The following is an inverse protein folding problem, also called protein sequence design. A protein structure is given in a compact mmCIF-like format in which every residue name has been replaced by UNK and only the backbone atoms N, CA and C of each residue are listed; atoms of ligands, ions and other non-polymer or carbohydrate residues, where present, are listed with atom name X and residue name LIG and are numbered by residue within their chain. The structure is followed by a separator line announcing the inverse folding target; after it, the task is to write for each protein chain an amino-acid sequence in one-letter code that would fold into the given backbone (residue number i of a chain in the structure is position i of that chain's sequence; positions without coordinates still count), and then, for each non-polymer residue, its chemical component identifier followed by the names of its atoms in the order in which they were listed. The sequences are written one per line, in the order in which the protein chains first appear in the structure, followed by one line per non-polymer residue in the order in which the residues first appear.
data_IF_846572469916
#
_entry.id   IF_846572469916
#
_cell.length_a   1.000
_cell.length_b   1.000
_cell.length_c   1.000
_cell.angle_alpha   90.00
_cell.angle_beta   90.00
_cell.angle_gamma   90.00
#
_symmetry.space_group_name_H-M   'P 1'
#
loop_
_entity.id
_entity.type
_entity.pdbx_description
1 polymer ?
#
# COMPACT_ATOMS: atom_id res chain seq x y z
N UNK A 1 -15.57 -7.33 13.03
CA UNK A 1 -14.77 -6.30 12.23
C UNK A 1 -13.74 -6.55 13.65
N UNK A 2 -12.73 -6.99 13.14
CA UNK A 2 -11.65 -6.33 13.82
C UNK A 2 -11.02 -5.53 13.58
N UNK A 3 -10.11 -4.41 14.25
CA UNK A 3 -9.32 -3.70 13.94
C UNK A 3 -8.06 -3.13 14.62
N UNK A 4 -7.35 -3.47 13.62
CA UNK A 4 -6.23 -3.62 14.33
C UNK A 4 -5.30 -2.26 14.04
N UNK A 5 -4.54 -1.27 14.67
CA UNK A 5 -2.93 -0.37 14.92
C UNK A 5 -1.84 -1.02 13.84
N UNK A 6 -2.26 -0.64 12.95
CA UNK A 6 -0.84 -0.95 11.80
C UNK A 6 0.60 -0.67 12.72
N UNK A 7 0.95 0.30 13.53
CA UNK A 7 1.89 0.42 14.37
C UNK A 7 2.69 -0.83 15.35
N UNK A 8 1.90 -1.55 16.08
CA UNK A 8 1.86 -2.66 16.44
C UNK A 8 2.00 -3.99 15.55
N UNK A 9 1.97 -3.67 14.02
CA UNK A 9 2.31 -5.10 13.12
C UNK A 9 2.95 -6.68 13.69
N UNK A 10 3.72 -6.36 14.53
CA UNK A 10 4.30 -7.22 14.82
C UNK A 10 3.40 -8.18 15.83
N UNK A 11 3.14 -7.32 16.80
CA UNK A 11 1.53 -8.08 17.86
C UNK A 11 0.53 -8.80 16.60
N UNK A 12 -0.08 -7.74 15.62
CA UNK A 12 -0.97 -8.28 15.06
C UNK A 12 -0.74 -9.57 14.20
N UNK A 13 0.77 -9.82 13.59
CA UNK A 13 0.98 -10.97 13.37
C UNK A 13 0.81 -12.47 14.04
N UNK A 14 1.06 -11.67 15.30
CA UNK A 14 1.03 -13.08 16.55
C UNK A 14 -0.46 -13.39 16.91
N UNK A 15 -1.25 -11.91 16.84
CA UNK A 15 -2.73 -12.43 17.24
C UNK A 15 -3.84 -13.56 15.90
N UNK A 16 -3.24 -12.84 14.72
CA UNK A 16 -4.23 -13.72 13.48
C UNK A 16 -3.79 -14.39 12.62
N UNK A 17 -2.13 -14.81 12.85
CA UNK A 17 -1.24 -15.56 11.71
C UNK A 17 -0.66 -14.82 11.49
N UNK A 18 0.73 -15.97 11.31
CA UNK A 18 1.64 -15.11 10.40
C UNK A 18 1.54 -14.42 9.25
N UNK A 19 2.31 -13.51 9.20
CA UNK A 19 2.32 -12.91 7.77
C UNK A 19 1.52 -12.27 6.74
N UNK A 20 0.62 -12.25 7.75
CA UNK A 20 -0.97 -11.03 7.63
C UNK A 20 -0.55 -9.56 7.17
N UNK A 21 0.96 -8.88 7.86
CA UNK A 21 1.00 -7.73 7.15
C UNK A 21 2.96 -7.82 6.98
N UNK A 22 2.82 -7.97 5.72
CA UNK A 22 4.56 -8.00 5.26
C UNK A 22 4.81 -6.15 5.13
N UNK A 23 6.26 -5.84 5.89
CA UNK A 23 6.89 -4.17 5.59
C UNK A 23 8.20 -4.99 4.96
N UNK A 24 8.37 -4.18 3.98
CA UNK A 24 9.64 -4.20 3.53
C UNK A 24 10.93 -3.62 4.43
N UNK A 25 12.28 -3.33 4.06
CA UNK A 25 12.90 -2.93 4.81
C UNK A 25 13.42 -1.13 4.72
N UNK A 26 13.50 -0.91 5.56
CA UNK A 26 13.33 0.65 5.20
C UNK A 26 12.51 1.55 5.08
N UNK A 27 11.09 0.69 5.01
CA UNK A 27 9.52 1.70 5.08
C UNK A 27 9.53 1.83 6.25
N UNK A 28 8.37 3.02 6.57
CA UNK A 28 8.29 3.63 7.61
C UNK A 28 6.75 3.50 8.13
N UNK A 29 5.93 3.63 8.56
CA UNK A 29 4.78 4.06 9.23
C UNK A 29 4.84 5.57 9.99
N UNK A 30 4.89 6.77 9.64
CA UNK A 30 4.72 7.64 11.00
C UNK A 30 4.15 7.68 11.52
N UNK A 31 4.50 7.67 13.14
CA UNK A 31 4.13 7.58 14.23
C UNK A 31 4.22 9.18 14.77
N UNK A 32 4.63 10.20 14.37
CA UNK A 32 4.49 11.03 14.93
C UNK A 32 3.44 12.02 15.56
N UNK A 33 3.90 12.22 17.12
CA UNK A 33 3.06 12.80 17.47
C UNK A 33 1.17 12.39 17.55
N UNK A 34 0.92 11.33 18.62
CA UNK A 34 -0.01 10.90 19.45
C UNK A 34 -1.07 10.09 18.72
N UNK A 35 -1.17 10.19 17.10
CA UNK A 35 -2.43 10.25 16.32
C UNK A 35 -2.15 9.30 15.20
N UNK A 36 -1.38 7.64 15.72
CA UNK A 36 -1.53 6.56 14.46
C UNK A 36 -2.61 6.07 14.88
N UNK A 37 -3.18 6.50 13.78
CA UNK A 37 -4.69 5.50 13.32
C UNK A 37 -4.78 4.68 12.18
N UNK A 38 -3.67 4.47 11.49
CA UNK A 38 -3.65 3.73 10.46
C UNK A 38 -4.27 2.38 10.93
N UNK A 39 -4.92 1.47 10.21
CA UNK A 39 -6.17 0.38 10.47
C UNK A 39 -5.72 -0.83 9.56
N UNK A 40 -5.90 -1.66 9.78
CA UNK A 40 -6.16 -2.59 9.28
C UNK A 40 -7.77 -3.49 9.23
N UNK A 41 -8.37 -3.45 7.90
CA UNK A 41 -9.80 -3.91 8.34
C UNK A 41 -9.63 -5.63 8.17
N UNK A 42 -10.13 -6.40 9.03
CA UNK A 42 -10.46 -7.36 8.76
C UNK A 42 -11.98 -8.44 9.41
N UNK A 43 -11.92 -8.93 8.11
CA UNK A 43 -13.48 -9.74 8.64
C UNK A 43 -13.36 -11.13 9.14
N UNK A 44 -13.21 -11.32 10.42
CA UNK A 44 -13.54 -12.91 10.76
C UNK A 44 -14.28 -13.25 10.87
N UNK A 45 -15.32 -12.95 10.42
CA UNK A 45 -16.57 -14.04 10.13
C UNK A 45 -16.77 -14.75 9.05
N UNK A 46 -15.42 -14.55 7.82
CA UNK A 46 -15.72 -14.84 6.83
C UNK A 46 -13.82 -15.89 6.22
N UNK A 47 -13.87 -17.09 7.13
CA UNK A 47 -12.80 -17.85 7.58
C UNK A 47 -12.10 -18.56 5.79
N UNK A 48 -13.00 -18.00 4.67
CA UNK A 48 -12.71 -18.08 3.17
C UNK A 48 -12.05 -17.36 2.50
N UNK A 49 -13.04 -15.93 2.91
CA UNK A 49 -12.17 -15.04 1.91
C UNK A 49 -10.98 -13.69 2.26
N UNK A 50 -10.68 -13.40 3.42
CA UNK A 50 -9.48 -12.86 4.00
C UNK A 50 -8.36 -13.76 4.26
N UNK A 51 -8.53 -15.32 4.24
CA UNK A 51 -7.78 -15.85 5.69
C UNK A 51 -6.77 -16.02 4.64
N UNK A 52 -6.28 -15.85 3.27
CA UNK A 52 -5.17 -15.64 2.40
C UNK A 52 -4.89 -14.29 1.95
N UNK A 53 -5.53 -13.37 2.13
CA UNK A 53 -5.13 -11.82 1.88
C UNK A 53 -4.44 -10.97 2.71
N UNK A 54 -3.15 -10.79 2.49
CA UNK A 54 -2.15 -10.26 3.14
C UNK A 54 -2.45 -8.60 2.51
N UNK A 55 -1.69 -7.65 3.99
CA UNK A 55 -0.65 -6.27 3.45
C UNK A 55 0.50 -6.09 3.13
N UNK A 56 0.96 -5.84 2.19
CA UNK A 56 2.59 -5.86 1.77
C UNK A 56 2.67 -4.77 1.21
N UNK A 57 3.81 -4.43 1.96
CA UNK A 57 4.73 -3.08 1.65
C UNK A 57 6.34 -3.40 1.34
N UNK A 58 6.58 -2.77 0.19
CA UNK A 58 7.71 -3.31 -0.50
C UNK A 58 8.59 -2.14 0.46
N UNK A 59 9.84 -1.93 0.14
CA UNK A 59 10.92 -1.03 0.53
C UNK A 59 10.85 0.48 0.47
N UNK A 60 11.20 1.07 1.60
CA UNK A 60 11.83 2.25 1.47
C UNK A 60 10.12 3.43 1.31
N UNK A 61 8.99 2.59 1.76
CA UNK A 61 7.61 3.20 1.90
C UNK A 61 7.81 4.39 2.75
N UNK A 62 6.72 5.46 2.54
CA UNK A 62 6.26 6.41 3.78
C UNK A 62 4.95 6.41 3.92
N UNK A 63 3.97 5.72 4.84
CA UNK A 63 3.03 6.10 5.35
C UNK A 63 2.50 7.03 5.93
N UNK A 64 1.70 7.98 5.76
CA UNK A 64 1.12 9.29 6.73
C UNK A 64 -0.07 7.81 8.03
N UNK A 65 -0.19 9.06 8.70
CA UNK A 65 -1.19 8.77 10.02
C UNK A 65 -2.37 8.43 9.26
N UNK A 66 -3.55 7.76 10.28
CA UNK A 66 -5.32 7.51 9.42
C UNK A 66 -5.31 7.04 8.48
N UNK A 67 -4.44 6.30 7.61
CA UNK A 67 -4.37 5.02 6.82
C UNK A 67 -5.67 3.81 7.07
N UNK A 68 -6.48 3.58 5.79
CA UNK A 68 -7.09 2.07 5.94
C UNK A 68 -6.79 1.69 5.12
N UNK A 69 -6.59 0.25 5.71
CA UNK A 69 -6.28 -0.98 4.48
C UNK A 69 -7.57 -2.02 4.65
N UNK A 70 -8.42 -2.34 4.12
CA UNK A 70 -9.39 -2.76 3.81
C UNK A 70 -9.34 -4.27 2.92
N UNK A 71 -8.86 -5.41 3.69
CA UNK A 71 -8.09 -6.61 2.82
C UNK A 71 -9.59 -7.66 2.80
N UNK A 72 -10.71 -6.65 2.84
CA UNK A 72 -12.40 -7.44 2.60
C UNK A 72 -13.63 -6.31 2.81
N UNK A 73 -14.56 -7.57 3.40
CA UNK A 73 -15.52 -6.53 3.45
C UNK A 73 -16.55 -6.27 2.42
N UNK A 74 -16.53 -6.71 1.10
CA UNK A 74 -17.20 -6.35 -0.48
C UNK A 74 -18.48 -7.13 0.14
N UNK A 75 -19.35 -6.41 -0.22
CA UNK A 75 -20.70 -7.39 -0.12
C UNK A 75 -21.24 -7.83 -1.80
N UNK A 76 -21.97 -8.93 -1.75
CA UNK A 76 -22.59 -9.59 -3.17
C UNK A 76 -23.53 -8.11 -3.63
N UNK A 77 -23.35 -7.27 -4.07
CA UNK A 77 -23.92 -6.17 -4.33
C UNK A 77 -25.56 -6.72 -5.17
N UNK A 78 -25.15 -7.25 -6.14
CA UNK A 78 -26.24 -8.03 -7.33
C UNK A 78 -27.05 -8.65 -6.99
N UNK A 79 -27.16 -9.24 -5.69
CA UNK A 79 -28.06 -9.68 -5.10
C UNK A 79 -29.12 -9.25 -5.22
N UNK A 80 -30.35 -9.34 -4.88
CA UNK A 80 -31.89 -8.52 -4.44
C UNK A 80 -31.49 -8.03 -3.27
N UNK A 81 -31.31 -8.42 -2.63
CA UNK A 81 -30.69 -7.93 -0.49
C UNK A 81 -29.25 -7.66 -0.69
N UNK A 82 -28.62 -6.54 0.00
CA UNK A 82 -27.26 -6.90 0.45
C UNK A 82 -27.42 -7.16 1.57
N UNK A 83 -28.62 -8.08 2.28
CA UNK A 83 -28.33 -8.09 4.07
C UNK A 83 -27.93 -9.37 3.95
N UNK A 84 -27.02 -9.37 5.01
CA UNK A 84 -26.20 -11.13 5.54
C UNK A 84 -27.53 -12.07 6.04
N UNK A 85 -27.87 -12.60 5.81
CA UNK A 85 -28.84 -13.91 6.63
C UNK A 85 -28.41 -14.76 7.34
N UNK A 86 -28.66 -14.94 8.61
CA UNK A 86 -27.29 -16.09 9.12
C UNK A 86 -27.54 -17.44 9.05
N UNK A 87 -29.30 -17.49 7.69
CA UNK A 87 -29.10 -18.88 7.42
C UNK A 87 -29.01 -19.49 6.12
N UNK A 88 -28.06 -18.25 5.65
CA UNK A 88 -27.91 -18.44 4.30
C UNK A 88 -25.83 -19.12 4.12
N UNK A 89 -26.30 -20.03 3.41
CA UNK A 89 -24.50 -20.88 4.05
C UNK A 89 -23.69 -19.97 3.01
N UNK A 90 -23.65 -19.48 1.84
CA UNK A 90 -23.22 -18.31 0.93
C UNK A 90 -22.58 -17.38 1.67
N UNK A 91 -21.96 -17.15 2.88
CA UNK A 91 -21.94 -15.73 3.79
C UNK A 91 -21.38 -14.09 2.54
N UNK A 92 -22.10 -13.69 2.07
CA UNK A 92 -22.22 -13.02 0.89
C UNK A 92 -21.10 -11.64 0.88
N UNK A 93 -19.70 -11.42 2.14
CA UNK A 93 -19.24 -11.32 2.19
C UNK A 93 -17.74 -11.51 1.38
N UNK A 94 -16.88 -10.56 0.44
CA UNK A 94 -16.00 -10.39 -0.52
C UNK A 94 -14.97 -10.09 0.07
N UNK A 95 -13.62 -11.11 -0.27
CA UNK A 95 -12.39 -10.01 -0.72
C UNK A 95 -12.07 -10.28 -2.12
N UNK A 96 -11.21 -9.09 -2.55
CA UNK A 96 -10.28 -8.90 -4.13
C UNK A 96 -8.94 -9.47 -4.39
N UNK A 97 -9.08 -9.88 -2.68
CA UNK A 97 -7.39 -10.22 -2.72
C UNK A 97 -6.77 -9.54 -1.95
N UNK A 98 -5.26 -9.59 -1.57
CA UNK A 98 -4.02 -8.87 -0.95
C UNK A 98 -3.80 -7.33 -1.82
N UNK A 99 -3.57 -6.78 -0.63
CA UNK A 99 -3.09 -5.26 -1.04
C UNK A 99 -1.51 -5.16 -1.04
N UNK A 100 -1.31 -5.11 -2.05
CA UNK A 100 0.27 -5.06 -2.51
C UNK A 100 0.80 -3.40 -3.04
N UNK A 101 1.95 -3.11 -2.30
CA UNK A 101 1.98 -1.84 -2.07
C UNK A 101 3.55 -2.28 -2.79
N UNK A 102 4.14 -1.42 -3.80
CA UNK A 102 5.58 -1.63 -4.16
C UNK A 102 6.65 -1.13 -3.51
N UNK A 103 7.88 -0.66 -4.30
CA UNK A 103 8.81 0.40 -3.40
C UNK A 103 8.63 1.48 -3.60
N UNK A 104 9.83 2.33 -2.60
CA UNK A 104 9.29 3.56 -2.59
C UNK A 104 8.30 4.46 -2.90
N UNK A 105 6.98 3.72 -2.38
CA UNK A 105 5.61 4.19 -2.49
C UNK A 105 5.51 5.45 -1.45
N UNK A 106 4.90 6.95 -1.24
CA UNK A 106 4.64 7.47 -0.57
C UNK A 106 2.67 7.36 -0.22
N UNK A 107 2.28 7.36 0.59
CA UNK A 107 0.85 7.20 1.28
C UNK A 107 0.70 8.67 1.84
N UNK A 108 -0.46 9.38 1.77
CA UNK A 108 -0.13 10.66 2.32
C UNK A 108 -1.43 10.47 3.63
N UNK A 109 -1.71 11.31 4.07
CA UNK A 109 -2.87 11.20 5.50
C UNK A 109 -4.11 10.96 4.71
N UNK A 110 -4.74 10.03 5.74
CA UNK A 110 -5.90 9.52 5.76
C UNK A 110 -6.10 8.89 4.30
N UNK A 111 -5.80 8.61 3.83
CA UNK A 111 -5.83 6.99 2.64
C UNK A 111 -6.44 6.27 2.84
N UNK A 112 -7.50 5.47 2.39
CA UNK A 112 -8.03 4.33 2.32
C UNK A 112 -7.85 3.72 0.82
N UNK A 113 -7.56 2.18 1.27
CA UNK A 113 -7.02 1.20 -0.01
C UNK A 113 -7.91 0.27 0.46
N UNK A 114 -8.62 -0.23 -0.78
CA UNK A 114 -9.47 -1.34 -0.86
C UNK A 114 -9.10 -3.13 -1.35
N UNK A 115 -9.22 -3.45 -0.67
CA UNK A 115 -9.05 -5.21 -1.05
C UNK A 115 -8.49 -5.16 -2.42
N UNK A 116 -7.54 -5.87 -3.33
CA UNK A 116 -7.15 -6.33 -4.66
C UNK A 116 -6.53 -5.34 -5.26
N UNK A 117 -5.99 -4.22 -4.60
CA UNK A 117 -5.21 -3.35 -5.02
C UNK A 117 -3.88 -3.28 -5.05
N UNK A 118 -2.92 -3.17 -6.27
CA UNK A 118 -1.95 -3.16 -6.49
C UNK A 118 -1.32 -1.70 -6.48
N UNK A 119 -0.39 -1.09 -5.71
CA UNK A 119 -0.01 0.19 -6.01
C UNK A 119 1.56 0.22 -6.62
N UNK A 120 1.84 0.05 -7.45
CA UNK A 120 3.53 0.22 -8.30
C UNK A 120 4.38 1.17 -7.80
N UNK A 121 5.67 0.60 -7.89
CA UNK A 121 7.16 1.14 -7.57
C UNK A 121 7.00 2.57 -7.69
N UNK A 122 7.16 3.98 -7.10
CA UNK A 122 7.36 4.96 -6.75
C UNK A 122 6.02 5.62 -6.78
N UNK A 123 5.18 5.45 -6.94
CA UNK A 123 3.86 5.99 -7.00
C UNK A 123 3.42 7.00 -5.69
N UNK A 124 2.71 7.96 -5.44
CA UNK A 124 2.16 8.87 -4.73
C UNK A 124 0.92 8.79 -4.43
N UNK A 125 0.30 8.71 -3.43
CA UNK A 125 -1.25 8.92 -3.07
C UNK A 125 -1.66 10.00 -2.11
N UNK A 126 -2.01 10.40 -3.04
CA UNK A 126 -2.54 12.05 -2.03
C UNK A 126 -3.83 11.98 -0.75
N UNK A 127 -3.32 12.42 -0.02
CA UNK A 127 -4.38 12.41 0.92
C UNK A 127 -5.51 12.40 1.38
N UNK A 128 -6.29 11.74 1.74
CA UNK A 128 -7.95 11.53 2.08
C UNK A 128 -8.36 10.82 0.80
N UNK A 129 -6.86 10.27 -0.72
CA UNK A 129 -7.76 9.71 -1.50
C UNK A 129 -8.44 8.08 -1.33
N UNK A 130 -9.27 7.35 -2.17
CA UNK A 130 -9.76 6.09 -1.61
C UNK A 130 -9.70 5.45 -3.01
N UNK A 131 -8.83 4.51 -2.81
CA UNK A 131 -7.87 4.11 -3.88
C UNK A 131 -8.71 2.81 -3.92
N UNK A 132 -9.41 2.70 -5.41
CA UNK A 132 -10.37 1.24 -5.35
C UNK A 132 -10.21 0.57 -6.71
N UNK A 133 -8.98 0.90 -7.31
CA UNK A 133 -8.20 0.55 -8.65
C UNK A 133 -6.85 0.49 -8.42
N UNK A 134 -6.02 -0.55 -9.43
CA UNK A 134 -4.36 -0.38 -9.19
C UNK A 134 -3.39 0.96 -9.59
N UNK A 135 -2.89 0.90 -9.28
CA UNK A 135 -2.05 2.47 -9.68
C UNK A 135 -0.54 2.08 -10.21
N UNK A 136 -0.80 2.77 -11.11
CA UNK A 136 0.69 2.29 -11.62
C UNK A 136 2.04 2.94 -11.25
N UNK A 137 3.45 2.11 -11.54
CA UNK A 137 4.34 3.16 -10.88
C UNK A 137 4.60 3.93 -11.60
N UNK A 138 5.05 5.39 -10.67
CA UNK A 138 5.29 6.78 -10.10
C UNK A 138 4.12 7.57 -10.77
N UNK A 139 3.17 7.09 -10.51
CA UNK A 139 1.83 8.32 -10.53
C UNK A 139 1.19 8.99 -9.01
N UNK A 140 1.23 9.86 -9.61
CA UNK A 140 0.24 10.25 -8.58
C UNK A 140 -1.33 10.43 -8.61
N UNK A 141 -1.77 9.68 -7.72
CA UNK A 141 -3.05 9.63 -7.50
C UNK A 141 -3.78 10.28 -6.55
N UNK A 142 -5.17 11.15 -6.40
CA UNK A 142 -6.09 11.85 -5.11
C UNK A 142 -7.86 11.45 -5.70
N UNK A 143 -8.14 11.52 -4.69
CA UNK A 143 -10.22 11.78 -5.01
C UNK A 143 -10.05 10.53 -4.48
N UNK A 144 -12.03 10.81 -4.30
CA UNK A 144 -12.55 9.76 -4.10
C UNK A 144 -13.32 9.48 -5.23
N UNK A 145 -13.62 8.10 -6.18
CA UNK A 145 -12.54 7.71 -6.28
C UNK A 145 -11.34 7.94 -6.81
N UNK A 146 -9.96 7.77 -6.27
CA UNK A 146 -8.69 7.76 -6.74
C UNK A 146 -8.32 8.07 -8.34
N UNK A 147 -8.20 9.14 -8.87
CA UNK A 147 -7.33 9.06 -10.15
C UNK A 147 -6.40 9.62 -10.20
N UNK A 148 -5.89 9.16 -11.60
CA UNK A 148 -4.56 10.03 -12.13
C UNK A 148 -4.90 10.98 -12.02
N UNK A 149 -3.63 12.00 -11.42
CA UNK A 149 -3.43 13.36 -11.11
C UNK A 149 -2.24 14.01 -12.44
N UNK A 150 -0.98 13.04 -12.14
CA UNK A 150 -0.17 12.96 -12.94
C UNK A 150 0.93 11.72 -13.15
N UNK A 151 1.80 11.72 -14.19
CA UNK A 151 2.67 10.86 -13.85
C UNK A 151 3.93 11.54 -12.94
N UNK A 152 4.92 11.23 -12.43
CA UNK A 152 5.92 11.94 -11.52
C UNK A 152 7.32 12.09 -12.28
N UNK A 153 7.15 11.83 -13.87
CA UNK A 153 8.38 11.78 -14.74
C UNK A 153 7.77 11.46 -16.32
N UNK A 154 8.45 11.15 -16.68
CA UNK A 154 8.35 10.78 -18.45
C UNK A 154 8.45 9.33 -18.52
N UNK A 155 7.78 8.82 -19.48
CA UNK A 155 7.68 7.68 -19.83
C UNK A 155 9.53 6.57 -19.33
N UNK A 156 10.13 7.36 -20.63
CA UNK A 156 11.60 6.97 -20.29
C UNK A 156 12.44 7.11 -19.34
N UNK A 157 12.32 8.02 -18.46
CA UNK A 157 12.55 8.27 -17.18
C UNK A 157 12.23 6.86 -15.94
N UNK A 158 11.05 6.48 -16.09
CA UNK A 158 10.02 5.67 -15.38
C UNK A 158 10.82 4.52 -15.36
N UNK A 159 10.44 3.91 -16.96
CA UNK A 159 11.29 2.39 -17.54
C UNK A 159 12.72 2.75 -16.90
N UNK A 160 13.95 3.55 -16.99
CA UNK A 160 14.84 3.57 -16.46
C UNK A 160 14.97 3.45 -15.04
N UNK A 161 14.60 4.24 -14.40
CA UNK A 161 14.19 3.94 -12.84
C UNK A 161 13.43 2.79 -12.39
N UNK A 162 12.33 2.16 -13.03
CA UNK A 162 12.42 0.63 -12.74
C UNK A 162 13.36 -0.46 -13.12
N UNK A 163 14.13 -0.27 -14.25
CA UNK A 163 15.31 -0.92 -14.57
C UNK A 163 16.52 -0.63 -12.88
N UNK A 164 16.24 0.59 -12.78
CA UNK A 164 17.82 0.88 -11.94
C UNK A 164 17.33 0.04 -10.26
N UNK A 165 16.19 -0.24 -10.31
CA UNK A 165 16.00 -1.17 -8.17
C UNK A 165 16.72 -0.96 -7.98
N UNK A 166 16.43 1.03 -7.30
CA UNK A 166 18.09 1.37 -6.01
C UNK A 166 17.32 0.97 -4.90
N UNK A 167 16.24 0.67 -4.83
CA UNK A 167 15.55 0.19 -3.42
C UNK A 167 16.31 -1.15 -2.81
N UNK A 168 16.95 -2.05 -4.16
CA UNK A 168 17.32 -3.49 -3.94
C UNK A 168 19.26 -3.34 -3.90
N UNK A 169 20.10 -2.21 -3.85
CA UNK A 169 20.96 -1.63 -3.55
C UNK A 169 21.32 -1.99 -2.10
N UNK A 170 23.21 -2.69 -2.08
CA UNK A 170 23.23 -2.48 -0.72
C UNK A 170 23.44 -1.22 0.10
N UNK A 171 23.16 -1.24 1.05
CA UNK A 171 23.04 -0.18 1.83
C UNK A 171 24.19 0.66 1.96
N UNK A 172 25.60 0.42 1.52
CA UNK A 172 27.19 1.07 1.36
C UNK A 172 26.46 1.52 0.17
N UNK A 173 26.21 1.33 -0.77
CA UNK A 173 26.08 1.76 -2.92
C UNK A 173 24.92 3.07 -1.89
N UNK A 174 23.82 2.69 -1.61
CA UNK A 174 23.04 3.67 -0.97
C UNK A 174 23.43 5.22 -0.21
N UNK A 175 24.51 4.82 1.03
CA UNK A 175 24.61 5.89 1.26
C UNK A 175 26.07 6.32 0.52
N UNK A 176 26.46 5.93 -0.15
CA UNK A 176 27.52 6.49 -1.29
C UNK A 176 26.88 7.45 -2.02
N UNK A 177 25.89 6.97 -2.65
CA UNK A 177 25.47 7.80 -3.78
C UNK A 177 23.72 8.53 -3.01
N UNK A 178 23.63 8.71 -1.91
CA UNK A 178 22.83 9.46 -1.15
C UNK A 178 22.09 10.79 -1.68
N UNK A 179 23.15 11.92 -1.92
CA UNK A 179 22.67 12.79 -2.51
C UNK A 179 22.04 13.00 -3.89
N UNK A 180 22.12 11.73 -4.82
CA UNK A 180 21.73 11.71 -6.08
C UNK A 180 20.37 11.38 -6.23
N UNK A 181 20.24 10.11 -5.07
CA UNK A 181 18.68 9.59 -4.34
C UNK A 181 17.90 10.95 -3.79
N UNK A 182 18.26 11.44 -3.02
CA UNK A 182 17.32 12.30 -1.76
C UNK A 182 17.72 13.19 -2.00
N UNK A 183 18.29 14.27 -2.55
CA UNK A 183 18.64 15.25 -2.86
C UNK A 183 18.21 15.90 -4.02
N UNK A 184 17.44 16.82 -4.37
CA UNK A 184 16.98 17.71 -6.01
C UNK A 184 16.37 17.18 -6.65
N UNK A 185 16.13 17.44 -7.79
CA UNK A 185 15.57 16.70 -8.97
C UNK A 185 16.07 15.92 -9.51
N UNK A 186 15.50 15.26 -10.21
CA UNK A 186 16.10 13.29 -10.85
C UNK A 186 16.80 13.82 -11.94
N UNK A 187 17.56 13.46 -12.24
CA UNK A 187 18.65 13.25 -13.40
C UNK A 187 19.58 12.09 -13.61
N UNK A 188 18.70 12.07 -15.15
CA UNK A 188 19.82 10.81 -15.33
C UNK A 188 20.63 10.89 -15.69
N UNK A 189 21.36 11.67 -16.60
CA UNK A 189 23.04 11.44 -16.26
C UNK A 189 23.55 11.34 -14.91
N UNK A 190 23.07 11.73 -14.14
CA UNK A 190 23.95 11.37 -12.49
C UNK A 190 23.86 10.24 -12.28
N UNK A 191 22.55 9.29 -12.67
CA UNK A 191 22.30 7.92 -12.61
C UNK A 191 23.23 7.46 -13.30
N UNK A 192 23.52 7.64 -14.71
CA UNK A 192 23.99 6.53 -15.80
C UNK A 192 25.74 6.28 -15.52
N UNK A 193 26.15 7.73 -14.26
CA UNK A 193 27.59 7.35 -13.95
C UNK A 193 27.71 6.39 -12.88
N UNK A 194 26.59 5.79 -12.19
CA UNK A 194 26.43 4.83 -11.07
C UNK A 194 26.22 3.39 -11.72
N UNK A 195 25.88 3.38 -12.57
CA UNK A 195 25.90 1.92 -13.20
C UNK A 195 27.51 1.85 -13.65
#
# INVERSE_FOLDING_TARGET
VIIYDLVNYEKLNEEIGKDKVVLGKHSRITTTYSVTNSKIFLWETIKSASENSQLVFGKYCSIASGCSFFLGGNHIYKRTSTWLHNDIKEKGILSNGSIVIGNDVWIGYGVTIMSGVTIGDGAVIAANANVTRDVEPYSIVGGNPAKLIKKRFNNEDIEFLLSLKWWDWPTEKINKNKEILFSGSFNKTNFKKLL
#
